data_IF_177013955028
#
_entry.id   IF_177013955028
#
_cell.length_a   1.000
_cell.length_b   1.000
_cell.length_c   1.000
_cell.angle_alpha   90.00
_cell.angle_beta   90.00
_cell.angle_gamma   90.00
#
_symmetry.space_group_name_H-M   'P 1'
#
loop_
_entity.id
_entity.type
_entity.pdbx_description
1 polymer ?
#
# COMPACT_ATOMS: atom_id res chain seq x y z
N UNK A 1 -17.53 3.54 6.58
CA UNK A 1 -16.01 4.80 5.73
C UNK A 1 -15.63 4.24 4.42
N UNK A 2 -14.99 5.28 3.75
CA UNK A 2 -14.91 5.09 2.42
C UNK A 2 -12.72 4.86 1.92
N UNK A 3 -12.56 4.26 1.44
CA UNK A 3 -11.08 4.52 1.20
C UNK A 3 -10.52 5.16 0.09
N UNK A 4 -9.53 6.09 0.49
CA UNK A 4 -9.30 7.22 -0.06
C UNK A 4 -8.11 6.76 -0.70
N UNK A 5 -7.14 7.00 -1.83
CA UNK A 5 -5.50 6.66 -2.04
C UNK A 5 -5.18 8.29 -1.90
N UNK A 6 -4.14 8.82 -0.49
CA UNK A 6 -3.99 9.84 -0.68
C UNK A 6 -2.37 9.89 -1.06
N UNK A 7 -1.76 10.82 -2.15
CA UNK A 7 -0.56 11.01 -2.54
C UNK A 7 0.23 12.52 -2.24
N UNK A 8 1.06 12.64 -1.96
CA UNK A 8 2.26 13.97 -2.00
C UNK A 8 3.14 13.88 -3.37
N UNK A 9 2.73 12.85 -4.36
CA UNK A 9 3.50 13.20 -5.36
C UNK A 9 4.83 11.92 -5.50
N UNK A 10 5.09 11.72 -4.25
CA UNK A 10 6.30 10.64 -4.13
C UNK A 10 5.43 9.46 -3.37
N UNK A 11 4.58 9.61 -2.19
CA UNK A 11 4.12 8.53 -1.23
C UNK A 11 2.47 8.63 -1.66
N UNK A 12 2.50 7.62 -1.83
CA UNK A 12 1.00 7.29 -1.25
C UNK A 12 0.40 6.54 -0.36
N UNK A 13 -0.16 6.55 0.44
CA UNK A 13 -1.20 5.51 1.30
C UNK A 13 -2.58 5.61 0.77
N UNK A 14 -3.03 4.90 2.01
CA UNK A 14 -4.71 4.33 1.75
C UNK A 14 -5.29 4.66 2.82
N UNK A 15 -6.08 6.02 3.13
CA UNK A 15 -6.36 6.81 3.85
C UNK A 15 -8.37 6.37 4.30
N UNK A 16 -9.04 6.04 4.87
CA UNK A 16 -10.32 5.56 5.26
C UNK A 16 -10.94 6.82 6.27
N UNK A 17 -11.72 7.69 5.31
CA UNK A 17 -12.81 8.95 5.77
C UNK A 17 -14.19 8.49 5.02
N UNK A 18 -15.09 9.40 5.33
CA UNK A 18 -16.59 9.11 5.07
C UNK A 18 -16.47 10.45 3.42
N UNK A 19 -15.79 11.67 3.77
CA UNK A 19 -15.08 12.37 2.32
C UNK A 19 -13.82 12.63 2.40
N UNK A 20 -13.89 12.89 0.50
CA UNK A 20 -12.92 13.37 -0.10
C UNK A 20 -11.78 14.63 1.04
N UNK A 21 -12.46 15.41 0.84
CA UNK A 21 -11.92 16.54 1.69
C UNK A 21 -11.80 16.02 2.87
N UNK A 22 -12.07 15.22 4.01
CA UNK A 22 -11.77 14.44 5.07
C UNK A 22 -10.44 13.76 4.96
N UNK A 23 -10.43 13.15 3.61
CA UNK A 23 -8.97 12.02 3.24
C UNK A 23 -7.89 13.49 3.14
N UNK A 24 -8.26 14.33 2.19
CA UNK A 24 -7.25 15.31 1.57
C UNK A 24 -6.44 15.87 3.40
N UNK A 25 -7.31 16.01 4.09
CA UNK A 25 -7.36 16.62 5.62
C UNK A 25 -6.48 15.33 5.88
N UNK A 26 -6.62 14.45 6.24
CA UNK A 26 -5.35 13.91 6.68
C UNK A 26 -4.08 13.24 5.95
N UNK A 27 -4.01 12.93 4.34
CA UNK A 27 -2.76 13.06 3.13
C UNK A 27 -2.01 14.77 3.67
N UNK A 28 -2.65 15.99 4.30
CA UNK A 28 -1.95 16.91 4.45
C UNK A 28 -0.86 16.88 5.92
N UNK A 29 -1.80 16.09 6.90
CA UNK A 29 -1.11 16.38 7.97
C UNK A 29 0.02 14.88 8.05
N UNK A 30 -0.42 14.00 7.27
CA UNK A 30 0.63 12.97 7.26
C UNK A 30 1.94 12.88 6.68
N UNK A 31 1.89 13.92 5.48
CA UNK A 31 2.97 14.07 4.53
C UNK A 31 3.12 15.54 4.77
N UNK A 32 2.76 16.33 5.20
CA UNK A 32 2.91 17.91 6.17
C UNK A 32 3.52 18.66 4.87
N UNK A 33 2.29 18.54 3.82
CA UNK A 33 1.80 19.41 2.70
C UNK A 33 0.96 20.43 2.57
N UNK A 34 0.56 20.93 1.85
CA UNK A 34 -0.58 21.71 1.92
C UNK A 34 -1.90 21.03 1.27
N UNK A 35 -3.09 21.57 1.54
CA UNK A 35 -3.96 20.93 1.60
C UNK A 35 -4.38 20.65 -0.38
N UNK A 36 -3.87 21.38 -0.57
CA UNK A 36 -4.03 22.10 -2.72
C UNK A 36 -3.45 21.21 -3.07
N UNK A 37 -1.77 20.51 -2.33
CA UNK A 37 -0.80 19.30 -3.06
C UNK A 37 -1.19 18.52 -2.90
N UNK A 38 -1.53 17.60 -1.86
CA UNK A 38 -2.42 16.66 -1.80
C UNK A 38 -3.64 15.76 -2.69
N UNK A 39 -2.94 14.69 -3.32
CA UNK A 39 -4.15 14.43 -4.47
C UNK A 39 -4.54 13.72 -3.79
N UNK A 40 -5.79 13.40 -4.24
CA UNK A 40 -6.90 12.07 -3.55
C UNK A 40 -7.84 12.08 -4.47
N UNK A 41 -7.44 10.37 -4.71
CA UNK A 41 -8.51 9.44 -5.35
C UNK A 41 -9.10 8.18 -4.99
N UNK A 42 -10.47 8.31 -5.34
CA UNK A 42 -11.13 7.20 -5.14
C UNK A 42 -10.35 5.92 -5.23
N UNK A 43 -10.16 4.79 -4.06
CA UNK A 43 -9.72 3.67 -3.59
C UNK A 43 -10.89 2.72 -3.64
N UNK A 44 -11.59 2.20 -4.77
CA UNK A 44 -12.96 1.73 -4.04
C UNK A 44 -12.46 0.17 -3.99
N UNK A 45 -11.66 -0.48 -4.10
CA UNK A 45 -11.37 -2.19 -4.19
C UNK A 45 -11.11 -1.99 -2.62
N UNK A 46 -10.27 -1.36 -1.63
CA UNK A 46 -10.03 -0.98 -0.46
C UNK A 46 -11.29 -1.23 0.54
N UNK A 47 -12.46 -1.04 -0.24
CA UNK A 47 -13.63 -0.49 1.29
C UNK A 47 -14.10 -1.86 1.76
N UNK A 48 -13.52 -3.03 1.43
CA UNK A 48 -14.34 -4.06 1.94
C UNK A 48 -13.09 -4.54 2.93
N UNK A 49 -11.79 -3.73 2.70
CA UNK A 49 -11.03 -3.55 4.06
C UNK A 49 -11.26 -2.87 5.76
N UNK A 50 -11.95 -1.85 6.05
CA UNK A 50 -12.28 -1.02 6.80
C UNK A 50 -11.33 -0.63 7.19
N UNK A 51 -10.06 -0.89 7.27
CA UNK A 51 -8.77 0.05 7.28
C UNK A 51 -7.37 -0.24 6.80
N UNK A 52 -6.69 0.40 7.01
CA UNK A 52 -5.44 0.25 6.08
C UNK A 52 -4.28 -1.16 6.88
N UNK A 53 -4.44 -1.53 7.91
CA UNK A 53 -3.88 -2.86 8.50
C UNK A 53 -4.68 -4.36 8.01
N UNK A 54 -5.37 -3.67 7.53
CA UNK A 54 -6.43 -5.05 7.28
C UNK A 54 -6.30 -5.14 5.56
N UNK A 55 -5.43 -4.63 4.79
CA UNK A 55 -5.51 -4.83 3.52
C UNK A 55 -4.29 -5.33 3.41
N UNK A 56 -4.29 -6.64 2.50
CA UNK A 56 -3.15 -7.50 2.82
C UNK A 56 -2.05 -6.93 1.53
N UNK A 57 -0.83 -7.49 1.50
CA UNK A 57 -0.56 -6.44 0.53
C UNK A 57 -0.43 -6.85 -0.98
N UNK A 58 -0.68 -8.35 -1.29
CA UNK A 58 -1.32 -9.13 -2.20
C UNK A 58 -2.45 -7.89 -3.02
N UNK A 59 -3.52 -7.12 -2.03
CA UNK A 59 -4.80 -6.11 -2.55
C UNK A 59 -4.35 -5.14 -2.97
N UNK A 60 -3.08 -4.71 -2.86
CA UNK A 60 -2.01 -3.40 -2.83
C UNK A 60 -1.55 -3.84 -4.50
N UNK A 61 -0.74 -4.66 -4.69
CA UNK A 61 -0.64 -5.37 -5.60
C UNK A 61 -1.11 -5.41 -7.20
N UNK A 62 -2.17 -5.98 -6.87
CA UNK A 62 -3.43 -6.51 -7.95
C UNK A 62 -3.94 -5.10 -8.54
N UNK A 63 -3.92 -4.05 -7.19
CA UNK A 63 -4.31 -2.37 -7.69
C UNK A 63 -2.99 -1.39 -8.32
N UNK A 64 -2.19 -2.15 -8.65
CA UNK A 64 -1.25 -1.32 -9.09
C UNK A 64 0.06 -0.59 -7.95
N UNK A 65 -0.12 -1.21 -6.96
CA UNK A 65 0.73 -0.89 -6.23
C UNK A 65 1.89 -1.23 -6.18
N UNK A 66 2.97 -0.94 -5.62
CA UNK A 66 4.55 -1.75 -5.46
C UNK A 66 4.56 -1.80 -4.30
N UNK A 67 5.39 -2.82 -3.63
CA UNK A 67 5.91 -3.28 -2.10
C UNK A 67 7.83 -3.45 -2.50
N UNK A 68 8.34 -3.11 -1.96
CA UNK A 68 9.78 -3.13 -1.55
C UNK A 68 9.66 -4.87 -0.87
N UNK A 69 10.59 -5.38 -1.60
CA UNK A 69 11.27 -6.49 -0.88
C UNK A 69 12.08 -6.68 -0.19
N UNK A 70 12.25 -7.35 0.78
CA UNK A 70 13.51 -7.38 1.79
C UNK A 70 15.05 -7.19 1.47
N UNK A 71 15.18 -7.14 0.30
CA UNK A 71 16.20 -6.61 -0.20
C UNK A 71 16.38 -5.31 -0.73
N UNK A 72 15.50 -4.68 -0.89
CA UNK A 72 15.41 -3.30 -1.25
C UNK A 72 14.74 -2.95 -2.52
N UNK A 73 14.88 -4.41 -3.13
CA UNK A 73 13.92 -4.19 -4.53
C UNK A 73 12.19 -3.70 -4.60
N UNK A 74 12.01 -2.78 -5.65
CA UNK A 74 10.58 -2.80 -5.31
C UNK A 74 10.11 -4.00 -6.67
N UNK A 75 8.71 -4.50 -6.06
CA UNK A 75 8.01 -5.82 -6.38
C UNK A 75 6.63 -5.24 -7.04
N UNK A 76 6.18 -5.53 -8.40
CA UNK A 76 5.12 -5.40 -8.41
C UNK A 76 4.58 -6.38 -8.88
N UNK A 77 2.93 -6.37 -9.17
CA UNK A 77 2.07 -7.68 -9.03
C UNK A 77 2.65 -8.99 -9.90
N UNK A 78 3.03 -8.77 -10.57
CA UNK A 78 4.09 -9.67 -11.56
C UNK A 78 4.88 -10.44 -11.20
N UNK A 79 6.12 -9.65 -10.17
CA UNK A 79 7.28 -10.23 -9.88
C UNK A 79 6.86 -10.66 -7.90
N UNK A 80 6.21 -9.91 -7.41
CA UNK A 80 6.30 -9.98 -6.34
C UNK A 80 5.62 -11.47 -5.59
N UNK A 81 6.28 -11.88 -4.20
CA UNK A 81 5.65 -13.27 -4.18
C UNK A 81 5.23 -12.44 -2.41
N UNK A 82 4.27 -12.91 -2.16
CA UNK A 82 3.14 -12.64 -0.74
C UNK A 82 3.43 -13.67 0.04
N UNK A 83 4.11 -13.19 0.76
CA UNK A 83 4.14 -14.63 2.36
C UNK A 83 3.64 -13.81 3.48
N UNK A 84 2.52 -14.15 4.16
CA UNK A 84 2.27 -13.84 5.36
C UNK A 84 1.76 -12.09 4.64
N UNK A 85 2.08 -10.86 5.51
CA UNK A 85 2.20 -9.39 4.93
C UNK A 85 3.83 -8.85 4.42
N UNK A 86 4.66 -10.06 3.95
CA UNK A 86 6.03 -9.53 3.94
C UNK A 86 5.79 -9.90 2.10
N UNK A 87 6.68 -8.74 1.17
CA UNK A 87 6.80 -9.07 0.17
C UNK A 87 8.38 -9.54 -0.19
N UNK A 88 8.03 -10.61 -1.33
CA UNK A 88 9.55 -10.92 -1.59
C UNK A 88 9.90 -11.11 -3.29
N UNK A 89 11.49 -10.72 -3.46
CA UNK A 89 11.16 -10.87 -5.03
C UNK A 89 11.37 -12.62 -5.09
N UNK A 90 11.62 -13.01 -6.29
CA UNK A 90 11.71 -14.76 -6.14
C UNK A 90 13.11 -14.86 -6.10
N UNK A 91 14.21 -14.28 -5.68
CA UNK A 91 15.98 -14.57 -5.24
C UNK A 91 15.65 -14.85 -3.73
N UNK A 92 14.85 -14.12 -3.37
CA UNK A 92 14.76 -13.77 -1.65
C UNK A 92 13.97 -14.51 -1.05
N UNK A 93 12.99 -15.49 -2.09
CA UNK A 93 11.67 -16.08 -1.46
C UNK A 93 12.60 -17.57 -1.10
N UNK A 94 13.22 -17.92 -1.75
CA UNK A 94 14.18 -19.33 -1.82
C UNK A 94 15.01 -19.01 -0.45
N UNK A 95 15.69 -17.96 -0.46
CA UNK A 95 16.22 -17.82 1.22
C UNK A 95 14.82 -17.90 2.65
N UNK A 96 13.77 -17.44 2.32
CA UNK A 96 13.13 -17.61 3.47
C UNK A 96 12.05 -19.17 3.58
N UNK A 97 11.98 -19.36 2.49
CA UNK A 97 11.52 -21.34 2.50
C UNK A 97 12.51 -22.40 3.49
N UNK A 98 14.09 -21.70 3.09
CA UNK A 98 15.27 -22.42 3.96
C UNK A 98 14.91 -22.19 5.33
N UNK A 99 15.07 -21.17 5.31
CA UNK A 99 14.66 -21.19 7.44
C UNK A 99 13.23 -21.20 7.83
N UNK A 100 12.10 -22.15 7.57
CA UNK A 100 10.95 -22.71 7.31
C UNK A 100 11.52 -24.38 8.05
N UNK A 101 12.70 -24.98 7.20
CA UNK A 101 12.92 -26.01 7.14
C UNK A 101 13.87 -26.61 8.24
N UNK A 102 14.28 -25.49 8.91
CA UNK A 102 15.36 -26.04 9.75
C UNK A 102 14.90 -25.75 11.75
#
# INVERSE_FOLDING_TARGET
MKAYQVSDGEYSRIAFAETAGQARNYGKCEFGIDFVDVEVRRAKWADQYKHEHLIPKQAYLENGWWWECRCGTPQYEETAIVIGDMVYCEDCKEKADIKKSR
#
